data_IF_955890791022
#
_entry.id   IF_955890791022
#
_cell.length_a   1.000
_cell.length_b   1.000
_cell.length_c   1.000
_cell.angle_alpha   90.00
_cell.angle_beta   90.00
_cell.angle_gamma   90.00
#
_symmetry.space_group_name_H-M   'P 1'
#
loop_
_entity.id
_entity.type
_entity.pdbx_description
1 polymer ?
#
# COMPACT_ATOMS: atom_id res chain seq x y z
N UNK A 1 -3.86 -16.42 -5.60
CA UNK A 1 -2.05 -15.80 -6.06
C UNK A 1 -2.19 -14.91 -5.15
N UNK A 2 -1.04 -14.55 -5.10
CA UNK A 2 -0.10 -13.31 -4.38
C UNK A 2 1.02 -13.18 -5.23
N UNK A 3 0.97 -11.67 -6.01
CA UNK A 3 2.23 -11.47 -6.11
C UNK A 3 3.25 -11.43 -5.47
N UNK A 4 3.25 -10.73 -4.30
CA UNK A 4 4.03 -10.18 -3.11
C UNK A 4 5.10 -8.93 -3.78
N UNK A 5 4.89 -8.56 -4.67
CA UNK A 5 6.11 -7.72 -4.94
C UNK A 5 5.55 -6.82 -6.30
N UNK A 6 4.26 -6.23 -6.15
CA UNK A 6 3.44 -5.33 -6.86
C UNK A 6 4.71 -3.92 -6.68
N UNK A 7 4.63 -3.33 -8.25
CA UNK A 7 5.45 -2.13 -8.13
C UNK A 7 5.29 -1.75 -9.23
N UNK A 8 5.61 -0.25 -9.77
CA UNK A 8 5.53 0.20 -11.22
C UNK A 8 6.24 -0.22 -12.11
N UNK A 9 7.48 -1.10 -11.70
CA UNK A 9 8.39 -1.83 -12.99
C UNK A 9 8.02 -3.01 -13.42
N UNK A 10 7.38 -3.49 -12.64
CA UNK A 10 6.56 -5.03 -12.45
C UNK A 10 4.94 -4.49 -13.64
N UNK A 11 4.48 -3.70 -14.16
CA UNK A 11 3.12 -3.33 -14.44
C UNK A 11 4.23 -2.92 -16.16
N UNK A 12 3.97 -3.65 -16.93
CA UNK A 12 4.03 -3.88 -18.39
C UNK A 12 2.58 -3.11 -19.31
N UNK A 13 2.98 -1.89 -19.96
CA UNK A 13 1.90 -1.17 -20.82
C UNK A 13 2.85 -1.17 -21.90
N UNK A 14 1.72 -1.85 -23.01
CA UNK A 14 1.76 -1.34 -24.57
C UNK A 14 1.37 -0.24 -25.09
N UNK A 15 1.76 0.35 -25.46
CA UNK A 15 1.17 1.71 -25.48
C UNK A 15 1.23 2.58 -27.09
N UNK A 16 0.54 3.74 -27.60
CA UNK A 16 1.00 4.33 -28.64
C UNK A 16 1.57 5.77 -28.24
N UNK A 17 2.84 5.63 -28.46
CA UNK A 17 2.91 7.36 -27.89
C UNK A 17 2.33 8.27 -28.70
N UNK A 18 1.99 9.47 -28.02
CA UNK A 18 1.13 10.71 -28.31
C UNK A 18 1.85 11.26 -29.48
N UNK A 19 0.67 11.84 -30.83
CA UNK A 19 1.19 12.71 -31.61
C UNK A 19 0.91 13.53 -31.84
N UNK A 20 1.81 14.48 -32.46
CA UNK A 20 1.82 16.31 -32.62
C UNK A 20 0.25 16.56 -32.45
N UNK A 21 -0.42 15.83 -33.46
CA UNK A 21 -1.77 15.82 -33.63
C UNK A 21 -2.86 15.10 -32.26
N UNK A 22 -2.53 14.51 -31.99
CA UNK A 22 -3.55 13.62 -31.03
C UNK A 22 -2.46 13.38 -29.76
N UNK A 23 -2.81 14.06 -28.56
CA UNK A 23 -1.83 14.39 -27.29
C UNK A 23 -2.45 13.36 -26.33
N UNK A 24 -3.17 11.96 -26.05
CA UNK A 24 -3.25 11.18 -25.78
C UNK A 24 -2.71 9.63 -25.83
N UNK A 25 -1.99 9.44 -24.76
CA UNK A 25 -1.21 8.31 -25.09
C UNK A 25 -2.80 6.85 -24.89
N UNK A 26 -2.54 6.85 -25.79
CA UNK A 26 -3.26 4.51 -26.12
C UNK A 26 -3.14 4.48 -25.69
N UNK A 27 -3.24 3.69 -24.77
CA UNK A 27 -3.14 1.99 -23.81
C UNK A 27 -3.71 1.29 -24.55
N UNK A 28 -3.01 0.28 -25.43
CA UNK A 28 -3.80 -1.05 -25.44
C UNK A 28 -4.05 -2.40 -24.93
N UNK A 29 -2.60 -2.47 -23.76
CA UNK A 29 -2.45 -3.45 -23.08
C UNK A 29 -1.39 -3.15 -21.62
N UNK A 30 -2.02 -4.07 -20.68
CA UNK A 30 -1.74 -3.73 -19.80
C UNK A 30 -1.50 -5.08 -19.24
N UNK A 31 -0.35 -5.52 -18.41
CA UNK A 31 -0.06 -7.15 -18.11
C UNK A 31 1.01 -6.66 -16.52
N UNK A 32 0.52 -7.81 -15.91
CA UNK A 32 1.68 -7.68 -14.86
C UNK A 32 2.79 -8.72 -14.63
N UNK A 33 4.26 -8.94 -14.42
CA UNK A 33 5.00 -9.28 -15.16
C UNK A 33 5.63 -9.49 -13.73
N UNK A 34 7.08 -10.44 -13.37
CA UNK A 34 8.02 -10.51 -11.92
C UNK A 34 7.02 -11.48 -10.97
N UNK A 35 6.51 -12.49 -11.58
CA UNK A 35 6.06 -13.75 -10.82
C UNK A 35 6.78 -14.68 -9.82
N UNK A 36 8.13 -13.98 -9.81
CA UNK A 36 9.13 -14.78 -8.86
C UNK A 36 8.54 -15.13 -7.86
N UNK A 37 8.38 -14.37 -6.77
CA UNK A 37 7.56 -14.18 -4.97
C UNK A 37 6.71 -14.78 -5.16
N UNK A 38 5.58 -15.07 -6.41
CA UNK A 38 4.50 -15.07 -6.29
C UNK A 38 3.94 -16.65 -5.61
N UNK A 39 3.25 -16.14 -4.96
CA UNK A 39 2.48 -17.68 -3.99
C UNK A 39 1.03 -17.81 -4.35
N UNK A 40 0.83 -19.10 -3.92
CA UNK A 40 -0.51 -19.54 -3.81
C UNK A 40 -1.44 -19.76 -2.45
N UNK A 41 -1.55 -18.40 -1.82
CA UNK A 41 -2.55 -18.73 -0.43
C UNK A 41 -3.89 -19.10 -1.01
N UNK A 42 -4.39 -20.32 -0.52
CA UNK A 42 -5.35 -20.61 -0.65
C UNK A 42 -6.44 -19.84 0.22
N UNK A 43 -8.02 -19.99 -0.13
CA UNK A 43 -8.97 -19.14 0.51
C UNK A 43 -8.68 -19.18 2.02
N UNK A 44 -8.89 -17.83 2.66
CA UNK A 44 -9.08 -17.93 4.48
C UNK A 44 -7.54 -18.32 4.89
N UNK A 45 -6.75 -18.42 3.79
CA UNK A 45 -5.04 -19.02 4.54
C UNK A 45 -4.25 -17.34 4.55
N UNK A 46 -2.96 -17.63 5.11
CA UNK A 46 -2.01 -16.26 5.10
C UNK A 46 -0.95 -16.89 5.12
N UNK A 47 0.14 -16.40 4.29
CA UNK A 47 1.58 -16.29 4.52
C UNK A 47 1.76 -15.74 5.23
N UNK A 48 3.23 -16.05 6.26
CA UNK A 48 3.49 -15.87 7.20
C UNK A 48 5.03 -15.84 7.38
N UNK A 49 5.57 -14.27 8.15
CA UNK A 49 7.35 -14.84 8.33
C UNK A 49 7.88 -13.85 7.42
N UNK A 50 7.81 -14.04 5.79
CA UNK A 50 8.54 -13.56 4.72
C UNK A 50 8.34 -11.75 4.99
N UNK A 51 9.33 -11.58 4.17
CA UNK A 51 9.60 -10.15 4.27
C UNK A 51 9.45 -9.78 2.51
N UNK A 52 7.91 -9.70 2.30
CA UNK A 52 7.84 -9.76 0.92
C UNK A 52 7.60 -8.15 0.11
N UNK A 53 8.12 -8.03 -0.65
CA UNK A 53 8.37 -6.98 -1.72
C UNK A 53 9.29 -6.02 -1.63
N UNK A 54 9.28 -4.94 -2.53
CA UNK A 54 10.28 -3.54 -2.53
C UNK A 54 10.15 -2.91 -1.64
N UNK A 55 10.85 -2.60 -0.81
CA UNK A 55 11.00 -1.48 0.70
C UNK A 55 9.79 -0.17 0.14
N UNK A 56 9.77 0.45 -0.69
CA UNK A 56 8.74 1.54 -0.89
C UNK A 56 7.35 0.95 -0.94
N UNK A 57 7.01 0.24 -2.02
CA UNK A 57 6.11 -0.80 -2.20
C UNK A 57 5.26 -1.21 -1.35
N UNK A 58 6.10 -2.12 -0.18
CA UNK A 58 5.38 -3.36 0.83
C UNK A 58 4.60 -2.56 1.45
N UNK A 59 3.71 -3.55 1.85
CA UNK A 59 2.51 -3.28 3.24
C UNK A 59 2.87 -3.43 4.07
N UNK A 60 1.75 -2.95 4.82
CA UNK A 60 2.28 -2.74 6.92
C UNK A 60 2.78 -4.14 7.69
N UNK A 61 1.56 -4.82 7.20
CA UNK A 61 1.89 -6.14 7.49
C UNK A 61 3.21 -6.90 7.02
N UNK A 62 3.64 -6.75 5.87
CA UNK A 62 4.86 -7.49 4.89
C UNK A 62 5.95 -6.82 6.00
N UNK A 63 6.17 -5.89 6.24
CA UNK A 63 7.01 -4.45 6.72
C UNK A 63 7.16 -5.17 8.42
N UNK A 64 5.77 -5.87 9.16
CA UNK A 64 5.84 -6.02 10.39
C UNK A 64 5.98 -8.22 10.31
N UNK A 65 6.39 -8.34 9.41
CA UNK A 65 6.37 -10.26 9.27
C UNK A 65 5.31 -10.75 9.27
N UNK A 66 3.61 -9.88 9.20
CA UNK A 66 2.89 -10.69 10.03
C UNK A 66 2.09 -11.70 8.49
N UNK A 67 0.65 -11.75 8.71
CA UNK A 67 0.05 -12.81 7.85
C UNK A 67 -0.42 -11.99 6.56
N UNK A 68 -0.11 -12.36 5.66
CA UNK A 68 -0.60 -11.27 4.14
C UNK A 68 -1.10 -12.66 3.42
N UNK A 69 -1.52 -11.82 2.52
CA UNK A 69 -2.65 -12.59 1.73
C UNK A 69 -2.72 -11.78 0.33
N UNK A 70 -3.74 -11.54 -0.50
CA UNK A 70 -4.30 -10.81 -1.52
C UNK A 70 -4.34 -9.49 -1.37
N UNK A 71 -4.66 -9.29 -0.25
CA UNK A 71 -5.18 -7.96 0.11
C UNK A 71 -3.46 -6.79 0.37
N UNK A 72 -2.12 -7.98 0.37
CA UNK A 72 -0.95 -7.45 0.59
C UNK A 72 -0.27 -6.59 -0.62
N UNK A 73 -1.21 -7.08 -1.69
CA UNK A 73 -0.71 -6.46 -3.24
C UNK A 73 -1.15 -5.12 -3.24
N UNK A 74 -0.17 -4.43 -2.80
CA UNK A 74 -0.96 -2.92 -2.82
C UNK A 74 -0.21 -2.43 -3.93
N UNK A 75 -0.96 -1.02 -4.82
CA UNK A 75 -0.42 -0.48 -5.57
C UNK A 75 -0.09 1.05 -4.77
N UNK A 76 0.74 1.90 -4.62
CA UNK A 76 0.94 3.29 -3.64
C UNK A 76 1.21 4.36 -4.84
N UNK A 77 1.12 4.01 -5.95
CA UNK A 77 1.64 5.35 -6.63
C UNK A 77 -0.23 5.88 -6.79
N UNK A 78 -0.42 7.34 -6.81
CA UNK A 78 -1.53 8.36 -6.95
C UNK A 78 -1.11 9.59 -7.51
N UNK A 79 -1.49 9.51 -8.31
CA UNK A 79 -1.59 11.20 -9.23
C UNK A 79 -0.61 11.40 -9.74
N UNK A 80 0.80 10.90 -10.22
CA UNK A 80 2.13 10.88 -10.11
C UNK A 80 3.13 11.22 -8.87
N UNK A 81 2.22 10.90 -7.48
CA UNK A 81 3.17 11.09 -6.35
C UNK A 81 3.40 9.15 -5.66
N UNK A 82 4.12 9.07 -5.62
CA UNK A 82 5.67 7.79 -4.78
C UNK A 82 4.91 8.00 -3.09
N UNK A 83 3.53 8.13 -2.67
CA UNK A 83 3.28 8.45 -1.82
C UNK A 83 4.24 7.96 0.03
N UNK A 84 4.45 6.80 -0.58
CA UNK A 84 5.51 6.02 0.45
C UNK A 84 6.63 6.35 0.34
N UNK A 85 7.38 7.13 -0.68
CA UNK A 85 8.85 7.30 -0.82
C UNK A 85 9.34 8.34 0.23
N UNK A 86 10.37 7.87 0.73
CA UNK A 86 12.08 8.38 2.03
C UNK A 86 13.34 8.91 0.82
N UNK A 87 13.91 9.60 1.55
CA UNK A 87 15.08 9.93 0.97
C UNK A 87 15.93 8.46 0.86
N UNK A 88 16.90 8.48 0.27
CA UNK A 88 17.55 7.31 -0.18
C UNK A 88 18.47 6.51 1.08
N UNK A 89 18.84 7.91 2.10
CA UNK A 89 19.22 7.67 3.40
C UNK A 89 18.51 6.84 4.67
N UNK A 90 17.70 7.56 4.68
CA UNK A 90 16.40 6.41 5.36
C UNK A 90 15.94 4.90 5.00
N UNK A 91 15.80 5.33 3.71
CA UNK A 91 15.52 3.87 3.14
C UNK A 91 16.67 2.61 3.42
N UNK A 92 17.66 2.99 3.17
CA UNK A 92 19.29 2.38 3.66
C UNK A 92 19.45 2.21 4.70
N UNK A 93 18.76 2.81 5.61
CA UNK A 93 18.29 2.56 7.28
C UNK A 93 18.54 0.99 7.79
N UNK A 94 18.69 0.72 8.63
CA UNK A 94 18.22 -0.69 9.33
C UNK A 94 17.06 -0.48 9.98
N UNK A 95 16.84 0.47 9.84
CA UNK A 95 15.50 0.91 10.94
C UNK A 95 14.35 2.07 9.87
N UNK A 96 14.75 1.44 8.18
CA UNK A 96 14.04 1.96 7.60
C UNK A 96 12.54 1.57 7.29
N UNK A 97 11.85 0.55 8.29
CA UNK A 97 10.99 0.32 8.66
C UNK A 97 10.12 0.67 9.27
N UNK A 98 10.40 2.07 10.43
CA UNK A 98 9.52 3.26 10.99
C UNK A 98 9.59 4.19 10.43
N UNK A 99 9.99 4.93 9.40
CA UNK A 99 9.98 5.64 8.55
C UNK A 99 9.08 5.47 7.05
N UNK A 100 8.86 4.21 6.73
CA UNK A 100 7.56 3.73 5.89
C UNK A 100 6.21 3.67 6.86
N UNK A 101 6.72 2.72 7.42
CA UNK A 101 5.08 2.43 8.48
C UNK A 101 4.71 3.27 9.36
N UNK A 102 5.81 5.04 9.65
CA UNK A 102 4.71 6.03 9.57
C UNK A 102 3.72 6.54 9.14
N UNK A 103 4.73 6.72 7.65
CA UNK A 103 3.93 6.95 6.50
C UNK A 103 1.96 6.34 6.04
N UNK A 104 2.75 4.80 6.57
CA UNK A 104 1.40 4.08 6.13
C UNK A 104 0.26 4.66 7.81
N UNK A 105 1.02 5.11 8.91
CA UNK A 105 -0.26 5.10 10.13
C UNK A 105 -0.97 6.56 9.59
N UNK A 106 0.33 7.88 8.87
CA UNK A 106 -0.23 9.28 8.88
C UNK A 106 -1.54 8.89 7.68
N UNK A 107 -1.00 8.39 6.97
CA UNK A 107 -1.84 8.41 5.73
C UNK A 107 -3.39 7.52 5.48
N UNK A 108 -2.78 5.74 6.09
CA UNK A 108 -4.05 5.08 5.82
C UNK A 108 -4.51 4.53 7.10
N UNK A 109 -4.38 5.05 8.21
CA UNK A 109 -4.93 4.50 9.87
C UNK A 109 -6.01 5.41 9.68
N UNK A 110 -6.94 4.77 10.51
CA UNK A 110 -7.76 5.71 11.79
C UNK A 110 -7.44 4.66 12.82
N UNK A 111 -8.41 4.87 14.07
CA UNK A 111 -8.24 4.69 15.59
C UNK A 111 -8.23 3.04 15.28
N UNK A 112 -9.72 3.21 14.67
CA UNK A 112 -9.86 1.29 14.32
C UNK A 112 -9.01 0.91 13.86
N UNK A 113 -8.59 0.83 12.70
CA UNK A 113 -7.41 0.60 11.55
C UNK A 113 -6.45 0.53 12.49
N UNK A 114 -5.98 1.11 13.48
CA UNK A 114 -4.62 0.69 14.23
C UNK A 114 -5.14 -0.14 15.24
N UNK A 115 -6.08 -0.79 15.93
CA UNK A 115 -6.75 -1.51 17.33
C UNK A 115 -6.46 -2.81 16.06
N UNK A 116 -7.22 -2.78 14.53
CA UNK A 116 -7.37 -4.31 14.00
C UNK A 116 -6.20 -4.66 13.67
N UNK A 117 -5.01 -3.72 13.20
CA UNK A 117 -4.15 -3.89 12.80
C UNK A 117 -2.90 -4.65 14.05
N UNK A 118 -3.19 -3.68 15.39
CA UNK A 118 -2.51 -4.56 16.05
C UNK A 118 -3.13 -6.19 16.68
N UNK A 119 -4.54 -5.92 16.60
CA UNK A 119 -5.18 -7.53 16.71
C UNK A 119 -4.05 -8.66 15.70
N UNK A 120 -4.12 -7.97 14.49
CA UNK A 120 -3.61 -8.95 13.24
C UNK A 120 -2.58 -9.20 13.12
N UNK A 121 -1.29 -8.49 13.55
CA UNK A 121 -0.17 -8.45 14.33
C UNK A 121 0.29 -9.29 15.38
N UNK A 122 -0.83 -9.27 16.72
CA UNK A 122 -0.79 -10.30 17.54
C UNK A 122 0.57 -9.40 18.65
N UNK A 123 0.55 -9.46 19.85
CA UNK A 123 1.35 -8.90 20.72
C UNK A 123 2.63 -9.65 20.85
N UNK A 124 2.46 -10.81 20.29
CA UNK A 124 4.14 -11.10 20.59
C UNK A 124 5.07 -10.86 19.14
N UNK A 125 4.43 -10.30 18.54
CA UNK A 125 5.28 -9.47 17.43
C UNK A 125 6.07 -8.30 18.13
N UNK A 126 7.53 -8.32 17.87
CA UNK A 126 8.12 -6.65 18.13
C UNK A 126 7.30 -5.94 17.55
N UNK A 127 6.55 -5.62 16.35
CA UNK A 127 5.92 -5.03 15.41
C UNK A 127 4.74 -4.26 16.26
N UNK A 128 4.45 -4.70 17.10
CA UNK A 128 3.06 -4.48 18.37
C UNK A 128 3.64 -3.45 18.62
N UNK A 129 4.63 -3.20 19.73
CA UNK A 129 4.86 -2.03 20.44
C UNK A 129 5.40 -0.94 19.80
N UNK A 130 6.01 -1.48 18.54
CA UNK A 130 6.84 -0.16 17.73
C UNK A 130 5.95 0.57 16.57
N UNK A 131 4.41 -0.31 16.78
CA UNK A 131 3.13 0.72 15.79
C UNK A 131 2.88 1.65 16.81
N UNK A 132 2.47 1.38 18.54
CA UNK A 132 2.56 2.34 19.29
C UNK A 132 3.41 2.76 19.65
N UNK A 133 4.63 2.84 19.67
CA UNK A 133 5.56 3.90 19.88
C UNK A 133 5.28 5.06 18.50
N UNK A 134 5.46 4.67 17.61
CA UNK A 134 5.35 5.31 15.87
C UNK A 134 3.86 6.31 16.10
N UNK A 135 2.95 5.41 16.77
CA UNK A 135 1.74 6.57 16.90
C UNK A 135 1.40 7.65 17.93
N UNK A 136 2.48 7.50 18.36
CA UNK A 136 2.62 8.61 19.88
C UNK A 136 3.96 9.36 19.03
N UNK A 137 4.59 9.19 18.33
CA UNK A 137 4.91 10.10 17.56
C UNK A 137 4.39 11.37 16.67
N UNK A 138 3.39 11.40 16.66
CA UNK A 138 2.21 12.94 16.07
C UNK A 138 1.78 13.19 17.16
N UNK A 139 1.46 14.35 16.66
CA UNK A 139 1.20 16.13 17.68
C UNK A 139 1.02 16.44 17.04
N UNK A 140 0.37 18.20 17.43
CA UNK A 140 0.22 19.44 16.79
C UNK A 140 1.49 19.93 15.67
N UNK A 141 2.39 19.76 16.14
CA UNK A 141 3.69 19.99 15.47
C UNK A 141 3.85 19.36 14.05
N UNK A 142 3.24 18.15 13.91
CA UNK A 142 3.42 16.85 13.43
C UNK A 142 2.58 16.14 12.88
N UNK A 143 0.98 16.19 12.94
CA UNK A 143 -0.09 16.22 12.38
C UNK A 143 -0.17 14.98 11.63
N UNK A 144 -1.04 13.61 11.88
CA UNK A 144 -1.17 13.00 10.65
C UNK A 144 -1.71 13.22 9.22
N UNK A 145 -1.90 13.15 8.25
CA UNK A 145 -1.64 13.65 7.04
C UNK A 145 -3.18 12.50 5.97
N UNK A 146 -4.20 12.08 6.90
CA UNK A 146 -4.92 11.31 6.15
C UNK A 146 -5.11 11.49 4.63
N UNK A 147 -5.54 10.48 4.11
CA UNK A 147 -6.04 10.16 2.91
C UNK A 147 -7.70 10.97 2.04
N UNK A 148 -7.87 11.08 3.25
CA UNK A 148 -9.29 11.52 2.72
C UNK A 148 -9.02 13.15 2.58
N UNK A 149 -7.94 14.16 3.10
CA UNK A 149 -7.70 15.82 3.16
C UNK A 149 -7.08 15.79 1.82
N UNK A 150 -6.13 14.56 0.98
CA UNK A 150 -5.39 15.03 -0.01
C UNK A 150 -5.88 16.19 -0.74
N UNK A 151 -5.44 17.06 -1.11
CA UNK A 151 -5.91 18.04 -1.86
C UNK A 151 -6.13 17.78 -3.34
N UNK A 152 -5.06 16.92 -3.80
CA UNK A 152 -4.66 16.52 -4.99
C UNK A 152 -5.53 15.46 -5.82
N UNK A 153 -6.28 14.98 -5.10
CA UNK A 153 -7.09 13.61 -5.52
C UNK A 153 -8.32 13.90 -5.48
N UNK A 154 -9.30 13.60 -6.50
CA UNK A 154 -10.51 13.87 -6.84
C UNK A 154 -11.79 13.09 -5.72
N UNK A 155 -12.52 13.71 -4.88
CA UNK A 155 -13.62 12.94 -3.94
C UNK A 155 -13.45 11.08 -4.50
N UNK A 156 -13.97 11.15 -5.07
CA UNK A 156 -13.91 9.18 -5.46
C UNK A 156 -13.09 8.65 -5.67
N UNK A 157 -11.82 9.43 -6.24
CA UNK A 157 -10.55 8.65 -6.08
C UNK A 157 -9.65 8.67 -4.42
N UNK A 158 -10.17 9.74 -3.70
CA UNK A 158 -9.86 9.27 -2.40
C UNK A 158 -10.54 8.23 -1.52
N UNK A 159 -11.49 7.86 -2.03
CA UNK A 159 -12.55 7.08 -1.07
C UNK A 159 -11.87 5.51 -1.90
N UNK A 160 -11.45 5.46 -3.64
CA UNK A 160 -10.91 4.41 -3.55
C UNK A 160 -9.68 4.13 -2.79
N UNK A 161 -9.21 5.18 -3.00
CA UNK A 161 -7.66 4.45 -2.57
C UNK A 161 -7.57 4.26 -0.99
N UNK A 162 -8.27 4.78 0.08
CA UNK A 162 -8.87 4.85 1.48
C UNK A 162 -8.88 3.78 1.72
N UNK A 163 -10.04 2.69 0.71
CA UNK A 163 -10.29 1.71 0.97
C UNK A 163 -9.74 0.47 0.82
N UNK A 164 -8.66 0.77 -0.41
CA UNK A 164 -7.76 -0.08 -0.95
C UNK A 164 -6.34 -0.38 0.23
N UNK A 165 -6.20 1.04 0.84
CA UNK A 165 -4.79 0.84 1.36
C UNK A 165 -5.12 0.81 2.75
N UNK A 166 -6.30 0.85 3.48
CA UNK A 166 -6.43 1.15 4.99
C UNK A 166 -5.40 0.05 5.48
N UNK A 167 -5.00 0.20 7.02
CA UNK A 167 -4.21 -0.06 7.56
C UNK A 167 -4.14 -1.49 7.81
N UNK A 168 -5.64 -2.08 8.57
CA UNK A 168 -5.92 -3.38 8.39
C UNK A 168 -5.99 -4.55 6.79
N UNK A 169 -5.26 -4.75 6.89
CA UNK A 169 -5.48 -5.88 5.07
C UNK A 169 -7.01 -6.30 5.28
N UNK A 170 -7.84 -6.58 6.81
CA UNK A 170 -8.77 -6.97 6.38
C UNK A 170 -9.72 -6.56 6.45
N UNK A 171 -9.31 -4.86 6.58
CA UNK A 171 -10.51 -4.22 6.06
C UNK A 171 -10.46 -3.74 4.39
N UNK A 172 -9.69 -3.71 3.87
CA UNK A 172 -8.92 -3.60 1.94
C UNK A 172 -10.67 -4.09 1.40
N UNK A 173 -10.92 -2.99 0.50
CA UNK A 173 -11.21 -3.82 -0.51
C UNK A 173 -11.11 -5.00 -1.31
N UNK A 174 -11.63 -5.72 -2.24
CA UNK A 174 -10.87 -6.43 -3.15
C UNK A 174 -10.80 -5.92 -4.35
N UNK A 175 -9.46 -6.01 -5.37
CA UNK A 175 -9.62 -5.96 -6.50
C UNK A 175 -10.67 -5.66 -7.29
N UNK A 176 -11.75 -6.58 -7.12
CA UNK A 176 -13.25 -7.53 -7.66
C UNK A 176 -13.89 -5.50 -6.92
N UNK A 177 -14.17 -5.41 -5.95
CA UNK A 177 -14.71 -4.20 -5.52
C UNK A 177 -14.17 -3.02 -5.58
N UNK A 178 -13.19 -2.96 -5.57
CA UNK A 178 -12.41 -1.64 -6.62
C UNK A 178 -12.65 -1.29 -8.02
N UNK A 179 -12.31 -2.31 -8.80
CA UNK A 179 -13.39 -2.26 -9.75
C UNK A 179 -14.94 -1.91 -10.11
N UNK A 180 -15.45 -2.16 -9.28
CA UNK A 180 -16.78 -1.85 -9.31
C UNK A 180 -17.12 -0.25 -8.51
N UNK A 181 -15.92 0.59 -8.56
CA UNK A 181 -16.31 1.47 -7.82
C UNK A 181 -16.24 2.94 -8.62
N UNK A 182 -17.04 4.00 -8.08
CA UNK A 182 -17.56 5.20 -9.09
C UNK A 182 -16.66 5.89 -9.83
N UNK A 183 -15.82 5.40 -9.01
CA UNK A 183 -13.95 6.20 -9.74
C UNK A 183 -13.94 5.82 -11.12
N UNK A 184 -14.30 4.28 -11.56
CA UNK A 184 -14.08 3.75 -12.83
C UNK A 184 -15.32 3.81 -13.36
N UNK A 185 -16.42 4.83 -13.47
CA UNK A 185 -17.68 4.60 -14.34
C UNK A 185 -17.83 5.86 -14.48
#
# INVERSE_FOLDING_TARGET
MVHNDIKPNNILIDYTEPTIEDRDILIKTVQISDLEDTVIVPPGKWLRGPLCGNAIWRSAESWARSRQNQASDMVYVMSNEMVLRVPGEQLNAADAWRYILRLHLSYFADVNGVERFLEHIGKQNPFFERILELINTFGPENPRQPVEHWGFLEPELKDLVAKMTYLDPRGRITAREALEHPWFT
#
